data_IF_286445643759
#
_entry.id   IF_286445643759
#
_cell.length_a   1.000
_cell.length_b   1.000
_cell.length_c   1.000
_cell.angle_alpha   90.00
_cell.angle_beta   90.00
_cell.angle_gamma   90.00
#
_symmetry.space_group_name_H-M   'P 1'
#
loop_
_entity.id
_entity.type
_entity.pdbx_description
1 polymer ?
#
# COMPACT_ATOMS: atom_id res chain seq x y z
N UNK A 1 9.45 0.59 -10.81
CA UNK A 1 8.32 -0.11 -10.79
C UNK A 1 8.18 0.54 -9.10
N UNK A 2 6.47 0.16 -9.28
CA UNK A 2 6.13 0.48 -7.66
C UNK A 2 5.22 -0.74 -7.94
N UNK A 3 5.69 -1.79 -6.35
CA UNK A 3 4.40 -2.75 -5.84
C UNK A 3 3.89 -2.58 -4.80
N UNK A 4 2.53 -2.71 -5.47
CA UNK A 4 1.64 -2.88 -4.01
C UNK A 4 0.87 -3.56 -4.16
N UNK A 5 0.64 -4.31 -2.74
CA UNK A 5 -0.63 -5.57 -2.24
C UNK A 5 -2.03 -5.19 -2.74
N UNK A 6 -2.46 -6.32 -2.79
CA UNK A 6 -3.24 -6.14 -3.01
C UNK A 6 -4.78 -5.67 -1.96
N UNK A 7 -4.45 -5.70 -0.96
CA UNK A 7 -5.15 -5.13 0.28
C UNK A 7 -4.29 -3.87 0.71
N UNK A 8 -4.00 -2.64 -0.19
CA UNK A 8 -3.93 -2.01 -0.68
C UNK A 8 -4.12 -1.00 -1.06
N UNK A 9 -4.85 0.89 -0.41
CA UNK A 9 -5.36 1.51 -1.40
C UNK A 9 -4.69 3.15 -0.69
N UNK A 10 -4.74 3.43 -2.85
CA UNK A 10 -4.26 4.87 -2.96
C UNK A 10 -5.43 5.96 -2.70
N UNK A 11 -5.13 7.00 -2.23
CA UNK A 11 -5.90 8.43 -1.85
C UNK A 11 -5.34 8.89 -2.89
N UNK A 12 -4.21 9.30 -3.45
CA UNK A 12 -3.27 10.72 -3.52
C UNK A 12 -2.70 10.32 -4.69
N UNK A 13 -2.08 11.22 -5.72
CA UNK A 13 -0.96 10.37 -6.67
C UNK A 13 0.46 10.42 -5.98
N UNK A 14 0.87 9.59 -5.98
CA UNK A 14 2.39 8.64 -6.02
C UNK A 14 3.57 9.01 -7.12
N UNK A 15 2.96 9.47 -8.12
CA UNK A 15 3.93 8.96 -9.22
C UNK A 15 5.59 9.87 -9.33
N UNK A 16 4.95 10.69 -8.32
CA UNK A 16 6.65 11.62 -8.01
C UNK A 16 7.73 10.22 -7.72
N UNK A 17 7.00 9.13 -7.26
CA UNK A 17 7.90 8.03 -6.67
C UNK A 17 8.72 7.45 -7.64
N UNK A 18 8.60 7.41 -8.66
CA UNK A 18 9.25 7.39 -10.25
C UNK A 18 10.42 7.94 -10.91
N UNK A 19 10.44 9.16 -9.70
CA UNK A 19 11.57 10.30 -9.98
C UNK A 19 12.51 9.62 -8.82
N UNK A 20 12.33 8.99 -8.45
CA UNK A 20 13.71 8.28 -7.24
C UNK A 20 15.18 7.70 -8.35
N UNK A 21 16.07 8.09 -7.62
CA UNK A 21 16.97 7.78 -8.18
C UNK A 21 17.17 6.13 -8.02
N UNK A 22 17.25 5.86 -9.63
CA UNK A 22 17.14 4.54 -9.49
C UNK A 22 18.52 3.59 -9.16
N UNK A 23 18.73 2.18 -9.07
CA UNK A 23 19.50 0.98 -8.29
C UNK A 23 19.52 1.48 -6.52
N UNK A 24 18.18 1.26 -5.99
CA UNK A 24 17.92 1.50 -4.48
C UNK A 24 16.66 0.38 -4.42
N UNK A 25 16.44 0.12 -3.51
CA UNK A 25 14.88 -0.43 -3.00
C UNK A 25 14.13 0.49 -2.25
N UNK A 26 13.24 1.58 -2.59
CA UNK A 26 12.56 2.54 -1.52
C UNK A 26 11.20 1.73 -0.47
N UNK A 27 11.16 1.47 0.55
CA UNK A 27 10.37 1.08 1.44
C UNK A 27 10.22 1.83 2.60
N UNK A 28 8.70 1.76 3.18
CA UNK A 28 8.67 2.08 4.30
C UNK A 28 8.82 1.49 5.59
N UNK A 29 9.31 1.99 6.67
CA UNK A 29 10.07 1.28 7.69
C UNK A 29 8.98 0.51 8.52
N UNK A 30 9.23 -1.08 8.91
CA UNK A 30 8.28 -1.37 9.61
C UNK A 30 8.26 -1.00 11.09
N UNK A 31 6.55 -1.14 11.66
CA UNK A 31 6.40 -0.93 12.87
C UNK A 31 6.04 -2.18 13.48
N UNK A 32 7.12 -2.48 14.72
CA UNK A 32 7.26 -4.16 15.42
C UNK A 32 6.64 -3.85 16.44
N UNK A 33 5.57 -2.57 16.58
CA UNK A 33 4.10 -2.82 17.32
C UNK A 33 3.34 -3.87 16.90
N UNK A 34 3.52 -4.14 15.56
CA UNK A 34 2.21 -5.19 14.95
C UNK A 34 2.42 -6.42 15.53
N UNK A 35 1.04 -6.87 15.46
CA UNK A 35 1.41 -8.39 16.58
C UNK A 35 1.94 -9.26 15.97
N UNK A 36 1.88 -9.35 14.37
CA UNK A 36 3.09 -10.33 13.50
C UNK A 36 4.27 -10.14 14.44
N UNK A 37 5.09 -9.03 14.91
CA UNK A 37 6.21 -9.09 15.69
C UNK A 37 6.39 -9.79 17.17
N UNK A 38 5.16 -10.34 17.37
CA UNK A 38 4.65 -10.59 18.76
C UNK A 38 5.52 -11.43 19.82
N UNK A 39 6.16 -12.27 18.81
CA UNK A 39 7.17 -13.20 19.29
C UNK A 39 9.01 -12.75 19.41
N UNK A 40 8.87 -10.99 18.93
CA UNK A 40 10.43 -11.05 18.29
C UNK A 40 10.58 -9.92 20.18
N UNK A 41 12.08 -10.14 20.49
CA UNK A 41 12.45 -8.91 21.56
C UNK A 41 12.24 -7.67 21.39
N UNK A 42 12.27 -7.08 19.78
CA UNK A 42 11.51 -5.59 19.66
C UNK A 42 10.46 -5.44 20.13
N UNK A 43 9.30 -6.15 19.72
CA UNK A 43 7.88 -6.32 20.18
C UNK A 43 7.87 -5.93 21.73
N UNK A 44 8.60 -7.34 22.28
CA UNK A 44 8.62 -7.32 23.72
C UNK A 44 9.03 -6.34 24.86
N UNK A 45 9.72 -5.17 24.18
CA UNK A 45 10.10 -4.51 24.85
C UNK A 45 9.27 -3.04 24.51
N UNK A 46 8.73 -3.56 23.28
CA UNK A 46 8.13 -1.93 22.83
C UNK A 46 8.98 -1.18 22.01
N UNK A 47 9.58 -2.00 21.42
CA UNK A 47 10.72 -0.84 20.63
C UNK A 47 10.42 -0.91 19.29
N UNK A 48 9.89 0.21 19.06
CA UNK A 48 9.48 1.00 17.48
C UNK A 48 10.25 1.23 16.44
N UNK A 49 10.59 0.81 15.20
CA UNK A 49 11.23 1.78 14.41
C UNK A 49 10.97 2.84 14.12
N UNK A 50 9.45 3.27 13.99
CA UNK A 50 9.12 4.48 13.44
C UNK A 50 9.38 5.40 14.55
N UNK A 51 9.21 4.90 16.01
CA UNK A 51 8.73 5.69 17.07
C UNK A 51 10.05 5.72 17.96
N UNK A 52 11.53 5.47 17.31
CA UNK A 52 12.81 5.08 18.39
C UNK A 52 12.75 5.75 19.73
N UNK A 53 12.68 6.94 19.81
CA UNK A 53 12.72 7.77 21.29
C UNK A 53 12.09 7.30 22.13
N UNK A 54 10.50 6.45 22.01
CA UNK A 54 9.73 5.53 22.90
C UNK A 54 10.33 5.16 23.87
N UNK A 55 11.27 3.83 23.37
CA UNK A 55 11.97 2.79 23.64
C UNK A 55 13.65 2.62 23.07
N UNK A 56 14.34 3.32 24.08
CA UNK A 56 15.81 3.24 23.31
C UNK A 56 16.13 1.71 23.32
N UNK A 57 16.53 1.65 22.46
CA UNK A 57 17.64 -0.04 22.03
C UNK A 57 17.88 -0.71 22.89
N UNK A 58 18.22 -1.10 24.01
CA UNK A 58 19.06 -1.86 24.86
C UNK A 58 20.36 -2.01 24.36
N UNK A 59 21.68 -1.68 23.66
CA UNK A 59 22.66 -1.90 22.93
C UNK A 59 23.43 -3.35 23.82
N UNK A 60 23.35 -2.49 25.46
CA UNK A 60 24.42 -3.52 25.97
C UNK A 60 23.91 -5.36 26.61
N UNK A 61 22.60 -4.96 26.24
CA UNK A 61 21.85 -6.73 26.39
C UNK A 61 21.52 -7.07 25.26
N UNK A 62 20.53 -6.52 24.26
CA UNK A 62 20.24 -6.94 22.88
C UNK A 62 21.77 -6.79 21.74
N UNK A 63 22.52 -6.47 21.44
CA UNK A 63 23.65 -6.00 20.48
C UNK A 63 23.16 -4.90 19.93
N UNK A 64 23.18 -5.13 18.61
CA UNK A 64 22.93 -3.46 17.95
C UNK A 64 21.27 -3.63 17.55
N UNK A 65 20.78 -2.71 16.95
CA UNK A 65 19.57 -2.84 16.68
C UNK A 65 18.94 -3.51 15.88
N UNK A 66 17.75 -4.32 15.50
CA UNK A 66 17.63 -4.74 14.43
C UNK A 66 17.46 -3.76 12.98
N UNK A 67 17.76 -4.11 11.65
CA UNK A 67 17.94 -3.06 10.73
C UNK A 67 17.01 -2.59 10.38
N UNK A 68 16.68 -1.66 9.60
CA UNK A 68 15.49 -1.08 9.40
C UNK A 68 14.48 -1.48 8.46
N UNK A 69 15.37 -2.36 7.50
CA UNK A 69 14.47 -3.54 6.51
C UNK A 69 15.21 -5.25 6.85
N UNK A 70 13.85 -5.90 6.84
CA UNK A 70 14.03 -7.44 7.33
C UNK A 70 14.46 -8.15 6.24
N UNK A 71 15.31 -7.94 5.29
CA UNK A 71 16.25 -8.52 4.07
C UNK A 71 17.21 -8.11 3.91
N UNK A 72 18.29 -8.73 4.49
CA UNK A 72 19.83 -8.46 4.71
C UNK A 72 20.05 -8.61 2.97
N UNK A 73 19.89 -8.68 2.08
CA UNK A 73 19.82 -9.18 1.09
C UNK A 73 19.86 -7.32 0.30
N UNK A 74 19.23 -6.34 0.93
CA UNK A 74 18.92 -5.26 0.43
C UNK A 74 19.09 -4.00 1.51
N UNK A 75 19.63 -4.83 2.28
CA UNK A 75 20.73 -3.77 3.09
C UNK A 75 21.55 -2.27 2.40
N UNK A 76 22.11 -3.22 1.60
CA UNK A 76 23.26 -1.96 0.94
C UNK A 76 22.38 -0.62 0.17
N UNK A 77 21.52 -1.50 -0.39
CA UNK A 77 20.33 -0.69 -2.23
C UNK A 77 19.53 -0.11 -0.84
N UNK A 78 19.07 -0.25 0.18
CA UNK A 78 17.47 0.26 1.35
C UNK A 78 17.25 1.88 1.09
N UNK A 79 16.36 2.60 0.98
CA UNK A 79 15.87 3.34 1.23
C UNK A 79 15.03 3.90 2.40
N UNK A 80 14.27 4.59 3.06
CA UNK A 80 13.36 4.36 4.01
C UNK A 80 13.04 5.43 3.29
N UNK A 81 10.96 5.52 2.50
CA UNK A 81 10.45 6.43 2.35
C UNK A 81 9.82 6.81 3.34
N UNK A 82 8.60 7.85 3.63
CA UNK A 82 7.58 8.09 4.32
C UNK A 82 6.69 7.21 4.81
N UNK A 83 6.22 7.18 6.05
CA UNK A 83 5.33 5.79 6.13
C UNK A 83 3.57 6.57 5.51
N UNK A 84 3.53 7.92 5.29
CA UNK A 84 2.32 8.37 4.10
C UNK A 84 2.30 7.82 2.76
N UNK A 85 3.49 6.90 2.12
CA UNK A 85 3.05 6.05 1.13
C UNK A 85 3.22 4.54 1.48
N UNK A 86 2.85 4.43 2.15
CA UNK A 86 2.22 2.85 3.32
C UNK A 86 2.03 2.82 4.56
N UNK A 87 1.04 3.56 4.85
CA UNK A 87 0.18 3.68 6.00
C UNK A 87 -0.13 2.06 6.61
N UNK A 88 0.27 1.45 7.19
CA UNK A 88 -0.04 0.32 8.18
C UNK A 88 -1.02 0.64 9.23
N UNK A 89 -2.41 0.12 8.84
CA UNK A 89 -2.95 0.77 9.38
C UNK A 89 -3.18 0.26 11.29
N UNK A 90 -2.45 -0.44 11.63
CA UNK A 90 -2.05 -0.58 13.28
C UNK A 90 -1.47 0.52 13.86
N UNK A 91 -1.26 1.25 12.52
CA UNK A 91 -0.18 2.77 13.17
C UNK A 91 -1.67 3.73 13.66
N UNK A 92 -2.69 3.66 13.44
CA UNK A 92 -3.64 3.85 13.97
C UNK A 92 -4.22 4.10 15.56
N UNK A 93 -4.06 3.32 16.02
CA UNK A 93 -3.97 3.24 17.45
C UNK A 93 -3.13 2.92 18.04
N UNK A 94 -1.54 2.27 17.34
CA UNK A 94 -0.37 2.12 18.06
C UNK A 94 0.32 3.45 18.40
N UNK A 95 0.33 4.31 17.32
CA UNK A 95 0.84 5.96 17.04
C UNK A 95 -0.25 7.02 16.63
N UNK A 96 -1.42 6.86 17.64
CA UNK A 96 -2.22 8.36 16.55
C UNK A 96 -1.50 9.71 17.04
N UNK A 97 -0.75 10.14 17.51
CA UNK A 97 -0.23 10.63 17.93
C UNK A 97 0.72 11.68 16.61
N UNK A 98 1.03 10.25 15.55
CA UNK A 98 2.17 11.12 14.44
C UNK A 98 1.23 10.18 13.22
N UNK A 99 -0.16 10.12 13.22
CA UNK A 99 -0.76 10.11 12.11
C UNK A 99 -1.70 11.40 11.96
N UNK A 100 -1.55 11.95 10.90
CA UNK A 100 -2.56 12.94 10.07
C UNK A 100 -3.15 12.10 8.83
N UNK A 101 -4.03 11.74 9.43
CA UNK A 101 -5.26 11.12 7.61
C UNK A 101 -5.21 11.82 6.84
N UNK A 102 -5.14 13.20 6.74
CA UNK A 102 -5.42 14.01 5.63
C UNK A 102 -4.13 13.76 4.90
N UNK A 103 -3.12 13.82 5.51
CA UNK A 103 -1.35 13.51 4.43
C UNK A 103 -1.53 12.38 4.06
N UNK A 104 -2.37 11.19 4.26
CA UNK A 104 -1.64 9.72 4.22
C UNK A 104 -2.06 9.61 2.39
N UNK A 105 -1.24 9.20 1.81
CA UNK A 105 -1.22 9.00 0.36
C UNK A 105 -1.63 7.82 -0.05
N UNK A 106 -1.41 6.58 0.90
CA UNK A 106 -1.51 4.98 1.12
C UNK A 106 -1.74 4.48 2.18
N UNK A 107 -2.80 3.61 1.96
CA UNK A 107 -3.09 2.81 3.51
C UNK A 107 -2.82 1.52 3.19
N UNK A 108 -2.96 0.76 3.90
CA UNK A 108 -2.58 -1.12 4.02
C UNK A 108 -3.23 -1.72 4.90
N UNK A 109 -4.29 -2.36 4.22
CA UNK A 109 -5.10 -3.28 5.46
C UNK A 109 -4.36 -4.58 5.74
N UNK A 110 -3.41 -4.59 6.32
CA UNK A 110 -2.78 -5.55 7.07
C UNK A 110 -3.04 -6.28 8.10
N UNK A 111 -4.52 -5.58 9.18
CA UNK A 111 -4.44 -5.88 10.13
C UNK A 111 -5.31 -7.02 10.03
N UNK A 112 -5.60 -7.84 11.64
CA UNK A 112 -7.13 -9.04 11.24
C UNK A 112 -8.11 -8.03 11.14
N UNK A 113 -8.91 -8.69 10.53
CA UNK A 113 -10.57 -8.06 10.28
C UNK A 113 -10.50 -6.98 9.41
N UNK A 114 -9.43 -6.35 9.06
CA UNK A 114 -9.01 -4.93 7.99
C UNK A 114 -9.68 -5.05 6.70
N UNK A 115 -9.31 -6.11 6.49
CA UNK A 115 -9.20 -6.46 4.97
C UNK A 115 -10.69 -5.89 4.08
N UNK A 116 -10.58 -5.10 2.87
CA UNK A 116 -11.86 -4.54 2.48
C UNK A 116 -13.29 -5.53 2.44
N UNK A 117 -12.59 -6.86 1.55
CA UNK A 117 -13.53 -7.87 1.27
C UNK A 117 -14.22 -8.98 2.58
N UNK A 118 -12.69 -8.76 3.60
CA UNK A 118 -12.98 -9.26 4.89
C UNK A 118 -13.16 -8.76 6.03
N UNK A 119 -13.59 -7.11 6.08
CA UNK A 119 -14.16 -6.22 6.85
C UNK A 119 -14.99 -7.45 8.23
N UNK A 120 -14.31 -7.14 9.48
CA UNK A 120 -14.70 -7.92 10.28
C UNK A 120 -14.71 -6.92 11.60
N UNK A 121 -15.93 -6.29 12.25
CA UNK A 121 -16.10 -5.42 13.04
C UNK A 121 -16.25 -6.27 14.42
N UNK A 122 -15.85 -7.22 15.18
CA UNK A 122 -15.71 -7.47 15.68
C UNK A 122 -14.30 -7.96 16.14
N UNK A 123 -13.39 -7.73 15.48
CA UNK A 123 -12.15 -8.32 15.70
C UNK A 123 -11.27 -6.57 15.85
N UNK A 124 -10.42 -6.86 16.68
CA UNK A 124 -9.61 -5.64 17.60
C UNK A 124 -9.32 -4.49 17.11
N UNK A 125 -9.85 -3.37 17.30
CA UNK A 125 -10.03 -2.15 16.74
C UNK A 125 -10.76 -1.70 15.58
N UNK A 126 -11.33 -3.07 14.93
CA UNK A 126 -12.06 -2.63 13.73
C UNK A 126 -13.75 -1.80 13.95
N UNK A 127 -13.91 -1.72 15.07
CA UNK A 127 -15.31 -0.86 15.32
C UNK A 127 -14.95 0.78 15.60
N UNK A 128 -14.17 0.79 15.42
CA UNK A 128 -13.18 2.31 14.81
C UNK A 128 -13.75 3.35 13.87
N UNK A 129 -14.34 4.28 14.35
CA UNK A 129 -14.82 5.29 12.98
C UNK A 129 -13.98 5.55 11.65
N UNK A 130 -12.82 5.71 12.30
CA UNK A 130 -11.53 5.99 11.30
C UNK A 130 -11.41 4.70 10.22
N UNK A 131 -11.63 3.48 10.65
CA UNK A 131 -11.30 1.77 9.66
C UNK A 131 -13.17 2.41 9.40
N UNK A 132 -13.81 2.10 10.23
CA UNK A 132 -15.09 1.96 8.89
C UNK A 132 -15.19 3.27 7.74
N UNK A 133 -14.64 4.16 7.61
CA UNK A 133 -14.77 5.19 6.94
C UNK A 133 -13.99 4.58 5.83
N UNK A 134 -12.69 4.35 6.02
CA UNK A 134 -11.52 4.00 5.00
C UNK A 134 -11.95 3.12 4.21
N UNK A 135 -12.47 1.88 4.82
CA UNK A 135 -13.04 0.72 4.70
C UNK A 135 -14.29 1.01 3.88
N UNK A 136 -15.17 2.20 3.91
CA UNK A 136 -16.18 2.57 3.01
C UNK A 136 -16.05 3.37 2.00
N UNK A 137 -15.01 3.87 1.89
CA UNK A 137 -13.94 4.78 0.75
C UNK A 137 -13.13 3.72 -0.31
N UNK A 138 -12.92 2.18 0.12
CA UNK A 138 -12.49 1.53 -0.51
C UNK A 138 -13.70 0.82 -1.30
N UNK A 139 -14.93 0.54 -0.44
CA UNK A 139 -16.91 0.32 -1.06
C UNK A 139 -16.95 1.09 -2.11
N UNK A 140 -17.34 1.91 -1.86
CA UNK A 140 -17.26 3.58 -2.88
C UNK A 140 -16.72 3.32 -4.33
N UNK A 141 -15.28 3.00 -3.97
CA UNK A 141 -14.62 2.89 -5.43
C UNK A 141 -14.79 1.65 -6.36
N UNK A 142 -14.82 0.08 -5.82
CA UNK A 142 -15.45 -0.98 -6.08
C UNK A 142 -16.59 -1.19 -6.67
N UNK A 143 -17.85 -0.56 -5.40
CA UNK A 143 -18.88 -0.23 -6.34
C UNK A 143 -19.16 0.83 -7.48
N UNK A 144 -18.56 1.57 -7.71
CA UNK A 144 -18.51 2.65 -8.75
C UNK A 144 -18.52 1.86 -10.12
N UNK A 145 -19.73 1.29 -10.86
CA UNK A 145 -20.33 0.83 -11.57
C UNK A 145 -19.36 1.48 -12.75
N UNK A 146 -19.24 2.75 -12.98
CA UNK A 146 -18.37 3.40 -14.06
C UNK A 146 -16.96 3.39 -14.29
N UNK A 147 -16.49 2.38 -13.25
CA UNK A 147 -15.23 2.22 -13.50
C UNK A 147 -15.01 0.34 -14.20
N UNK A 148 -16.02 0.15 -13.87
CA UNK A 148 -16.26 -1.61 -14.76
C UNK A 148 -16.03 -1.09 -15.74
N UNK A 149 -14.71 -2.07 -15.87
CA UNK A 149 -14.07 -2.34 -17.59
C UNK A 149 -15.13 -3.00 -18.62
N UNK A 150 -15.93 -3.69 -18.52
CA UNK A 150 -17.28 -3.69 -19.85
C UNK A 150 -17.97 -2.29 -20.13
N UNK A 151 -18.25 -1.35 -19.45
CA UNK A 151 -18.40 0.10 -19.57
C UNK A 151 -17.42 0.96 -20.05
N UNK A 152 -16.46 0.66 -20.73
CA UNK A 152 -15.23 0.95 -21.30
C UNK A 152 -15.27 0.61 -22.49
N UNK A 153 -15.30 -0.83 -22.56
CA UNK A 153 -15.82 -1.75 -24.32
C UNK A 153 -16.50 -1.34 -24.44
N UNK A 154 -18.12 -1.17 -23.51
CA UNK A 154 -18.79 -0.62 -24.26
C UNK A 154 -18.61 0.75 -25.08
N UNK A 155 -17.84 1.67 -24.08
CA UNK A 155 -17.94 2.99 -24.73
C UNK A 155 -17.03 3.07 -25.77
N UNK A 156 -16.11 2.33 -25.79
CA UNK A 156 -14.74 2.44 -26.88
C UNK A 156 -15.24 1.93 -27.93
N UNK A 157 -15.74 0.67 -27.96
CA UNK A 157 -16.39 -0.05 -29.30
C UNK A 157 -17.76 1.06 -29.92
N UNK A 158 -18.66 1.75 -28.77
CA UNK A 158 -19.69 3.09 -29.32
C UNK A 158 -19.26 4.67 -29.95
N UNK A 159 -17.62 4.89 -29.21
CA UNK A 159 -16.81 5.35 -29.83
C UNK A 159 -16.31 5.18 -31.27
N UNK A 160 -15.85 4.34 -30.92
CA UNK A 160 -15.01 3.48 -32.78
C UNK A 160 -15.97 3.49 -34.20
N UNK A 161 -17.33 3.42 -34.04
CA UNK A 161 -17.88 3.54 -35.02
C UNK A 161 -18.35 4.91 -35.78
N UNK A 162 -18.32 6.20 -34.91
CA UNK A 162 -18.15 7.68 -34.88
C UNK A 162 -16.74 8.09 -35.66
N UNK A 163 -15.73 7.72 -35.70
CA UNK A 163 -14.49 7.57 -35.83
C UNK A 163 -14.14 6.82 -37.25
N UNK A 164 -15.28 6.20 -37.45
CA UNK A 164 -15.12 5.35 -39.23
C UNK A 164 -15.22 6.69 -40.04
N UNK A 165 -15.84 7.96 -40.15
CA UNK A 165 -15.94 8.79 -41.30
C UNK A 165 -14.64 9.51 -41.26
N UNK A 166 -13.09 9.88 -40.39
CA UNK A 166 -12.11 10.64 -40.56
C UNK A 166 -10.66 10.00 -40.72
N UNK A 167 -10.83 8.77 -40.96
CA UNK A 167 -9.26 7.89 -41.14
C UNK A 167 -9.87 7.46 -42.22
N UNK A 168 -9.26 7.60 -43.63
CA UNK A 168 -8.80 7.63 -44.55
C UNK A 168 -7.46 7.86 -44.64
N UNK A 169 -6.55 6.81 -44.27
CA UNK A 169 -5.93 6.54 -44.86
C UNK A 169 -4.25 5.86 -43.94
N UNK A 170 -3.85 4.82 -44.35
CA UNK A 170 -2.43 4.32 -43.56
C UNK A 170 -2.36 3.68 -42.73
N UNK A 171 -2.36 2.40 -43.32
CA UNK A 171 -1.80 0.86 -43.15
C UNK A 171 -0.74 0.89 -41.83
N UNK A 172 -0.97 -0.30 -40.80
CA UNK A 172 -0.66 -1.50 -40.47
C UNK A 172 0.63 -1.49 -39.40
N UNK A 173 0.95 -1.88 -38.27
CA UNK A 173 1.85 -2.45 -37.65
C UNK A 173 1.30 -3.54 -36.93
N UNK A 174 1.74 -4.59 -36.73
CA UNK A 174 0.66 -5.38 -35.82
C UNK A 174 1.00 -5.55 -34.08
N UNK A 175 0.17 -5.16 -33.01
CA UNK A 175 0.87 -5.32 -32.18
C UNK A 175 -0.13 -6.50 -31.62
N UNK A 176 0.76 -7.61 -31.33
CA UNK A 176 0.75 -8.60 -30.68
C UNK A 176 0.65 -8.51 -28.72
N UNK A 177 -0.54 -8.50 -28.24
CA UNK A 177 -1.14 -8.05 -27.36
C UNK A 177 -0.78 -9.73 -26.74
N UNK A 178 0.34 -9.76 -25.37
CA UNK A 178 0.46 -11.11 -24.84
C UNK A 178 -0.39 -10.89 -23.75
N UNK A 179 -1.09 -11.60 -23.49
CA UNK A 179 -2.16 -12.19 -22.21
C UNK A 179 -1.33 -12.42 -21.28
N UNK A 180 -0.86 -11.36 -19.85
CA UNK A 180 -0.11 -11.76 -18.82
C UNK A 180 -1.30 -13.19 -18.17
N UNK A 181 -0.02 -14.26 -17.91
CA UNK A 181 -0.87 -15.79 -17.01
C UNK A 181 -1.20 -15.68 -15.75
N UNK A 182 -2.46 -15.72 -15.19
CA UNK A 182 -2.72 -15.98 -13.89
C UNK A 182 -1.72 -17.04 -13.34
N UNK A 183 -1.18 -16.40 -11.87
CA UNK A 183 -0.69 -17.06 -10.72
C UNK A 183 -2.01 -18.12 -10.15
N UNK A 184 -1.16 -19.47 -9.88
CA UNK A 184 -1.95 -20.43 -9.42
C UNK A 184 -1.55 -20.71 -7.56
#
# INVERSE_FOLDING_TARGET
>A
MIYLDGDIQVFSNIDHLFDTPRGYLYAVKDCFCEISWSKTPQFKIGYCQQCPEKVTWPVESLGSPPPDFLNEYFTDIYKPIPSTYNLVMAMLWRHPEHIDLDQISVIHYCANGSKPWRFDETEEHMDREDIKMLVKKWWDIYEDSSLDYKNFVETESKLSPINATLASKESVGDVLISLAPSAA
#
